data_IF_094493944660
#
_entry.id   IF_094493944660
#
_cell.length_a   1.000
_cell.length_b   1.000
_cell.length_c   1.000
_cell.angle_alpha   90.00
_cell.angle_beta   90.00
_cell.angle_gamma   90.00
#
_symmetry.space_group_name_H-M   'P 1'
#
loop_
_entity.id
_entity.type
_entity.pdbx_description
1 polymer ?
#
# COMPACT_ATOMS: atom_id res chain seq x y z
N UNK A 1 22.35 -19.14 -6.84
CA UNK A 1 21.96 -17.61 -7.67
C UNK A 1 20.75 -17.20 -7.01
N UNK A 2 19.54 -18.58 -7.57
CA UNK A 2 18.23 -18.50 -6.76
C UNK A 2 18.11 -17.33 -5.84
N UNK A 3 18.76 -17.57 -4.49
CA UNK A 3 18.35 -16.77 -3.48
C UNK A 3 18.48 -15.43 -3.36
N UNK A 4 19.38 -14.79 -3.99
CA UNK A 4 19.00 -13.40 -4.49
C UNK A 4 18.08 -12.80 -5.18
N UNK A 5 17.53 -13.70 -6.05
CA UNK A 5 16.65 -13.13 -6.92
C UNK A 5 15.34 -13.39 -5.92
N UNK A 6 14.95 -13.99 -5.13
CA UNK A 6 14.26 -14.61 -4.16
C UNK A 6 14.01 -12.89 -3.55
N UNK A 7 15.10 -12.84 -2.72
CA UNK A 7 15.08 -12.31 -2.21
C UNK A 7 15.24 -10.19 -3.09
N UNK A 8 15.39 -9.97 -3.89
CA UNK A 8 14.85 -9.08 -4.57
C UNK A 8 13.08 -8.68 -4.57
N UNK A 9 12.49 -10.16 -5.19
CA UNK A 9 11.02 -10.24 -4.89
C UNK A 9 10.50 -10.25 -3.64
N UNK A 10 10.91 -10.63 -2.72
CA UNK A 10 10.75 -9.83 -1.55
C UNK A 10 10.67 -8.24 -1.23
N UNK A 11 11.89 -7.93 -1.21
CA UNK A 11 12.19 -6.28 -1.25
C UNK A 11 10.99 -5.92 -2.59
N UNK A 12 10.84 -6.18 -3.38
CA UNK A 12 10.03 -5.55 -4.47
C UNK A 12 8.37 -5.81 -4.22
N UNK A 13 8.27 -7.00 -3.16
CA UNK A 13 7.14 -7.31 -2.54
C UNK A 13 6.83 -6.13 -1.39
N UNK A 14 7.59 -5.88 -0.69
CA UNK A 14 7.56 -4.68 0.78
C UNK A 14 7.34 -3.76 0.14
N UNK A 15 8.27 -2.99 -0.91
CA UNK A 15 7.95 -1.71 -1.64
C UNK A 15 6.79 -1.75 -2.19
N UNK A 16 5.71 -2.87 -2.09
CA UNK A 16 4.44 -2.38 -2.92
C UNK A 16 3.62 -2.52 -1.47
N UNK A 17 3.52 -2.70 -0.61
CA UNK A 17 2.96 -2.74 0.71
C UNK A 17 3.19 -1.51 1.35
N UNK A 18 4.41 -0.59 1.44
CA UNK A 18 4.84 0.81 1.54
C UNK A 18 3.95 1.91 0.80
N UNK A 19 4.37 1.54 -0.44
CA UNK A 19 3.63 2.13 -1.65
C UNK A 19 1.84 2.43 -1.37
N UNK A 20 1.53 1.39 -1.12
CA UNK A 20 0.22 1.08 -0.85
C UNK A 20 -0.36 1.79 0.41
N UNK A 21 0.76 1.89 1.72
CA UNK A 21 0.49 2.55 3.01
C UNK A 21 0.35 4.22 2.76
N UNK A 22 1.16 4.34 1.41
CA UNK A 22 1.25 5.79 1.02
C UNK A 22 0.19 6.61 0.24
N UNK A 23 -0.55 5.44 -0.28
CA UNK A 23 -1.25 6.27 -0.67
C UNK A 23 -2.83 6.65 0.68
N UNK A 24 -2.32 6.28 1.61
CA UNK A 24 -3.46 6.55 2.53
C UNK A 24 -3.09 7.96 3.01
N UNK A 25 -2.31 8.23 2.83
CA UNK A 25 -1.91 9.95 3.39
C UNK A 25 -2.70 11.16 3.00
N UNK A 26 -2.78 11.06 1.80
CA UNK A 26 -4.20 12.04 1.11
C UNK A 26 -5.36 12.03 2.44
N UNK A 27 -5.39 10.66 2.14
CA UNK A 27 -7.21 10.57 3.29
C UNK A 27 -6.67 11.00 4.66
N UNK A 28 -5.94 10.27 5.04
CA UNK A 28 -5.30 10.98 6.61
C UNK A 28 -5.65 12.45 6.70
N UNK A 29 -4.93 13.22 5.87
CA UNK A 29 -4.66 14.78 5.75
C UNK A 29 -6.35 14.93 5.54
N UNK A 30 -6.78 14.77 4.80
CA UNK A 30 -8.26 15.06 4.52
C UNK A 30 -8.86 14.98 5.89
N UNK A 31 -9.01 13.92 6.73
CA UNK A 31 -9.63 13.85 8.02
C UNK A 31 -9.59 14.08 8.99
N UNK A 32 -8.26 15.07 8.91
CA UNK A 32 -7.30 16.41 10.07
C UNK A 32 -8.42 17.19 9.97
N UNK A 33 -8.98 17.62 8.49
CA UNK A 33 -9.58 18.94 8.04
C UNK A 33 -11.14 18.90 8.45
N UNK A 34 -11.68 17.60 9.21
CA UNK A 34 -13.11 17.35 9.85
C UNK A 34 -13.70 16.22 8.75
N UNK A 35 -14.47 15.08 9.64
CA UNK A 35 -15.44 14.42 9.02
C UNK A 35 -16.45 15.26 8.32
N UNK A 36 -16.93 16.04 8.59
CA UNK A 36 -18.00 16.99 7.82
C UNK A 36 -17.55 18.33 7.40
N UNK A 37 -17.14 18.48 5.80
CA UNK A 37 -17.17 19.71 5.22
C UNK A 37 -17.82 20.47 5.26
N UNK A 38 -17.17 21.82 6.12
CA UNK A 38 -18.37 23.05 6.12
C UNK A 38 -18.32 24.22 4.70
N UNK A 39 -19.65 24.89 4.35
CA UNK A 39 -19.04 24.80 2.93
C UNK A 39 -18.32 25.77 2.68
N UNK A 40 -17.77 26.47 3.04
CA UNK A 40 -16.32 27.24 3.00
C UNK A 40 -15.09 26.58 2.94
N UNK A 41 -15.32 24.70 2.87
CA UNK A 41 -14.26 23.83 2.63
C UNK A 41 -14.67 23.44 1.67
N UNK A 42 -15.56 23.39 1.10
CA UNK A 42 -16.39 22.69 -0.37
C UNK A 42 -16.11 23.74 -1.06
N UNK A 43 -16.52 25.04 -1.00
CA UNK A 43 -16.08 25.85 -2.20
C UNK A 43 -14.45 25.93 -1.97
N UNK A 44 -13.57 25.69 -1.23
CA UNK A 44 -12.10 25.73 -1.23
C UNK A 44 -11.54 24.42 -2.47
N UNK A 45 -12.73 23.54 -3.02
CA UNK A 45 -12.25 22.47 -3.14
C UNK A 45 -11.55 21.24 -2.63
N UNK A 46 -11.67 21.14 -1.52
CA UNK A 46 -11.39 20.14 -0.72
C UNK A 46 -12.64 19.03 -0.95
N UNK A 47 -13.52 19.32 -1.47
CA UNK A 47 -14.34 17.88 -2.09
C UNK A 47 -14.05 17.14 -3.29
N UNK A 48 -12.75 18.02 -4.09
CA UNK A 48 -12.29 17.01 -5.33
C UNK A 48 -11.40 17.00 -4.78
N UNK A 49 -10.57 17.11 -3.76
CA UNK A 49 -9.37 16.62 -3.17
C UNK A 49 -9.67 15.29 -2.51
N UNK A 50 -10.84 14.90 -1.86
CA UNK A 50 -11.32 14.34 -1.42
C UNK A 50 -11.71 13.28 -2.43
N UNK A 51 -12.50 13.22 -3.25
CA UNK A 51 -13.21 12.56 -4.52
C UNK A 51 -11.67 11.93 -5.27
N UNK A 52 -11.09 12.88 -5.80
CA UNK A 52 -9.68 12.28 -5.90
C UNK A 52 -8.32 11.08 -4.80
N UNK A 53 -8.68 12.02 -3.72
CA UNK A 53 -8.06 10.64 -2.47
C UNK A 53 -8.91 9.52 -2.42
N UNK A 54 -10.15 8.97 -2.78
CA UNK A 54 -11.00 8.19 -2.94
C UNK A 54 -10.30 7.33 -4.18
N UNK A 55 -10.19 8.59 -5.38
CA UNK A 55 -9.91 7.21 -6.37
C UNK A 55 -9.04 6.66 -6.28
N UNK A 56 -8.02 7.51 -5.76
CA UNK A 56 -6.51 7.00 -5.11
C UNK A 56 -6.06 5.89 -4.66
N UNK A 57 -7.14 5.74 -3.67
CA UNK A 57 -7.28 4.08 -2.72
C UNK A 57 -8.34 3.19 -3.23
N UNK A 58 -9.13 3.44 -4.16
CA UNK A 58 -9.90 2.32 -4.50
C UNK A 58 -8.72 1.37 -5.26
N UNK A 59 -7.74 1.65 -6.05
CA UNK A 59 -7.06 0.58 -6.69
C UNK A 59 -5.81 -0.38 -5.26
N UNK A 60 -6.15 0.22 -3.62
CA UNK A 60 -5.32 -0.38 -3.21
C UNK A 60 -5.76 -2.21 -2.98
N UNK A 61 -6.89 -2.37 -3.05
CA UNK A 61 -7.54 -4.27 -2.85
C UNK A 61 -6.82 -4.59 -3.74
N UNK A 62 -6.50 -3.99 -5.05
CA UNK A 62 -5.95 -4.98 -6.24
C UNK A 62 -4.40 -5.36 -6.17
N UNK A 63 -3.40 -3.57 -5.49
CA UNK A 63 -2.26 -3.62 -5.02
C UNK A 63 -2.09 -4.88 -3.92
N UNK A 64 -3.10 -5.46 -2.78
CA UNK A 64 -3.00 -5.70 -1.98
C UNK A 64 -3.14 -7.43 -2.21
N UNK A 65 -4.19 -7.68 -2.97
CA UNK A 65 -4.04 -9.05 -3.49
C UNK A 65 -3.16 -9.06 -4.75
N UNK A 66 -2.68 -8.37 -5.28
CA UNK A 66 -0.84 -8.49 -5.69
C UNK A 66 -0.05 -8.98 -5.05
N UNK A 67 0.26 -8.08 -3.63
CA UNK A 67 0.54 -8.69 -2.24
C UNK A 67 0.84 -9.59 -1.85
N UNK A 68 -0.40 -10.24 -1.87
CA UNK A 68 -1.00 -11.05 -1.02
C UNK A 68 -0.69 -12.81 -2.07
N UNK A 69 -0.46 -12.52 -3.29
CA UNK A 69 0.00 -13.67 -4.60
C UNK A 69 1.72 -13.47 -4.02
N UNK A 70 1.90 -12.28 -4.70
CA UNK A 70 3.67 -12.93 -4.41
C UNK A 70 3.87 -13.06 -2.92
N UNK A 71 3.34 -13.20 -2.25
CA UNK A 71 3.61 -13.65 -0.55
C UNK A 71 3.51 -14.95 -0.72
N UNK A 72 2.44 -15.33 -1.18
CA UNK A 72 2.18 -16.86 -1.11
C UNK A 72 2.99 -17.77 -2.05
N UNK A 73 3.41 -17.36 -3.60
CA UNK A 73 4.44 -17.29 -4.65
C UNK A 73 5.64 -17.67 -3.89
N UNK A 74 6.30 -16.47 -2.42
CA UNK A 74 7.43 -17.07 -2.22
C UNK A 74 7.25 -17.56 -0.68
N UNK A 75 6.31 -17.75 -0.65
CA UNK A 75 6.02 -18.87 0.70
C UNK A 75 5.94 -20.57 0.39
N UNK A 76 5.87 -20.78 -1.11
CA UNK A 76 5.40 -21.75 -1.85
C UNK A 76 6.82 -22.49 -2.22
N UNK A 77 8.00 -21.11 -2.67
CA UNK A 77 9.25 -21.45 -3.10
C UNK A 77 9.99 -21.64 -2.44
N UNK A 78 10.35 -20.88 -1.25
CA UNK A 78 10.98 -20.58 -0.19
C UNK A 78 10.29 -21.16 1.45
N UNK A 79 9.57 -21.59 1.57
CA UNK A 79 8.72 -22.09 2.49
C UNK A 79 8.52 -20.70 3.94
N UNK A 80 9.11 -19.69 3.43
CA UNK A 80 8.91 -18.46 4.51
C UNK A 80 8.17 -17.24 3.09
N UNK A 81 7.35 -16.87 3.48
CA UNK A 81 7.02 -15.52 2.59
C UNK A 81 7.38 -14.51 2.36
N UNK A 82 8.65 -14.36 3.31
CA UNK A 82 9.55 -13.28 3.46
C UNK A 82 9.24 -12.15 3.43
N UNK A 83 8.16 -11.67 4.87
CA UNK A 83 7.32 -10.63 4.94
C UNK A 83 8.15 -9.60 5.13
N UNK A 84 9.38 -9.99 5.82
CA UNK A 84 10.66 -9.54 6.21
C UNK A 84 11.90 -9.57 5.26
N UNK A 85 11.84 -8.79 4.56
CA UNK A 85 12.99 -9.50 3.71
C UNK A 85 14.82 -8.83 4.61
N UNK A 86 14.57 -8.48 5.39
CA UNK A 86 15.34 -8.11 6.30
C UNK A 86 16.34 -9.16 7.16
N UNK A 87 14.63 -9.58 7.82
CA UNK A 87 15.06 -11.15 8.83
C UNK A 87 15.61 -12.12 7.67
N UNK A 88 17.09 -12.24 7.47
CA UNK A 88 17.60 -13.49 6.98
C UNK A 88 17.37 -14.59 8.33
N UNK A 89 16.34 -15.71 8.10
CA UNK A 89 16.03 -16.69 8.92
C UNK A 89 17.23 -17.04 10.04
N UNK A 90 16.25 -17.71 11.12
CA UNK A 90 16.96 -17.84 11.83
C UNK A 90 17.04 -19.97 11.05
#
# INVERSE_FOLDING_TARGET
>A
MRSRWWRGMAWANFGLLVAAALKFIPIAVSITHGMTLNADQIANGLADERAWALDLISDTPYLLLVWMLVALLLRRQTGDAMIRPWRSGV
#
